data_IF_783930228837
#
_entry.id   IF_783930228837
#
_cell.length_a   1.000
_cell.length_b   1.000
_cell.length_c   1.000
_cell.angle_alpha   90.00
_cell.angle_beta   90.00
_cell.angle_gamma   90.00
#
_symmetry.space_group_name_H-M   'P 1'
#
loop_
_entity.id
_entity.type
_entity.pdbx_description
1 polymer ?
#
# COMPACT_ATOMS: atom_id res chain seq x y z
N UNK A 1 -11.60 4.69 -11.76
CA UNK A 1 -10.62 4.68 -12.25
C UNK A 1 -9.63 4.21 -11.36
N UNK A 2 -9.28 3.94 -9.98
CA UNK A 2 -8.12 3.53 -9.01
C UNK A 2 -8.11 1.50 -9.05
N UNK A 3 -9.56 1.10 -9.95
CA UNK A 3 -9.63 -0.27 -10.00
C UNK A 3 -8.78 -0.61 -11.12
N UNK A 4 -8.53 0.32 -11.92
CA UNK A 4 -7.34 -0.21 -13.12
C UNK A 4 -6.15 -0.32 -12.71
N UNK A 5 -5.41 0.10 -11.64
CA UNK A 5 -4.20 0.14 -11.17
C UNK A 5 -3.78 -1.36 -10.07
N UNK A 6 -5.25 -2.04 -10.08
CA UNK A 6 -4.65 -3.37 -9.22
C UNK A 6 -4.70 -4.56 -10.03
N UNK A 7 -3.24 -4.52 -10.45
CA UNK A 7 -3.06 -6.08 -10.81
C UNK A 7 -2.80 -6.71 -10.02
N UNK A 8 -3.07 -8.44 -10.28
CA UNK A 8 -3.37 -9.36 -9.40
C UNK A 8 -2.07 -9.49 -8.20
N UNK A 9 -1.09 -8.92 -8.02
CA UNK A 9 -0.26 -8.87 -7.19
C UNK A 9 0.61 -7.80 -6.44
N UNK A 10 -0.13 -6.11 -6.41
CA UNK A 10 -0.19 -5.17 -6.14
C UNK A 10 -0.25 -5.43 -4.47
N UNK A 11 0.26 -6.02 -3.53
CA UNK A 11 0.90 -5.71 -2.09
C UNK A 11 1.07 -4.37 -2.45
N UNK A 12 0.82 -3.09 -2.76
CA UNK A 12 1.97 -1.75 -2.67
C UNK A 12 1.82 -1.73 -1.46
N UNK A 13 3.28 -1.60 -0.85
CA UNK A 13 3.68 -1.94 0.51
C UNK A 13 3.22 -0.66 1.28
N UNK A 14 3.21 0.99 0.87
CA UNK A 14 2.68 1.80 1.60
C UNK A 14 2.62 2.95 0.84
N UNK A 15 1.08 3.46 1.41
CA UNK A 15 0.47 4.55 0.69
C UNK A 15 1.63 5.74 -0.47
N UNK A 16 2.50 6.04 0.84
CA UNK A 16 3.30 7.16 0.93
C UNK A 16 4.63 6.83 -0.38
N UNK A 17 4.91 5.59 -0.40
CA UNK A 17 5.61 4.95 -1.81
C UNK A 17 5.46 5.27 -2.85
N UNK A 18 4.08 4.99 -3.14
CA UNK A 18 3.45 4.99 -4.56
C UNK A 18 2.92 6.56 -5.01
N UNK A 19 3.02 7.12 -3.74
CA UNK A 19 2.19 8.54 -3.95
C UNK A 19 4.20 9.37 -4.56
N UNK A 20 5.23 8.82 -4.04
CA UNK A 20 6.43 9.39 -4.31
C UNK A 20 7.31 8.72 -5.69
N UNK A 21 6.56 7.87 -6.04
CA UNK A 21 6.78 7.47 -7.43
C UNK A 21 5.94 7.80 -8.24
N UNK A 22 4.23 8.22 -8.06
CA UNK A 22 3.71 8.89 -9.30
C UNK A 22 4.26 10.29 -8.73
N UNK A 23 4.27 11.11 -8.27
CA UNK A 23 4.92 12.34 -8.35
C UNK A 23 6.60 12.57 -8.79
N UNK A 24 7.10 11.82 -8.78
CA UNK A 24 8.32 11.63 -9.43
C UNK A 24 8.77 11.56 -11.29
N UNK A 25 7.93 10.10 -11.26
CA UNK A 25 7.92 9.52 -12.45
C UNK A 25 6.35 9.79 -13.00
N UNK A 26 5.60 10.07 -12.49
CA UNK A 26 4.42 10.21 -13.33
C UNK A 26 3.53 8.98 -13.65
N UNK A 27 2.47 8.32 -14.66
CA UNK A 27 1.94 7.41 -14.91
C UNK A 27 1.56 7.29 -16.33
N UNK A 28 1.46 6.14 -16.70
CA UNK A 28 1.21 5.79 -18.09
C UNK A 28 0.09 4.75 -18.23
N UNK A 29 -1.00 4.84 -19.28
CA UNK A 29 -1.77 3.86 -18.97
C UNK A 29 -1.19 2.48 -19.66
N UNK A 30 -2.00 1.39 -19.61
CA UNK A 30 -2.16 0.13 -19.86
C UNK A 30 -1.82 -0.01 -21.19
N UNK A 31 -2.60 0.57 -21.78
CA UNK A 31 -2.19 0.16 -23.57
C UNK A 31 -0.98 0.64 -24.12
N UNK A 32 -0.02 1.12 -23.27
CA UNK A 32 1.17 2.14 -23.75
C UNK A 32 2.18 1.44 -23.03
N UNK A 33 1.83 0.95 -21.72
CA UNK A 33 2.57 0.41 -20.85
C UNK A 33 2.03 -1.30 -20.45
N UNK A 34 2.24 -2.54 -21.57
CA UNK A 34 1.13 -3.46 -21.31
C UNK A 34 1.68 -4.88 -20.62
N UNK A 35 1.01 -5.31 -19.56
CA UNK A 35 1.40 -5.94 -18.75
C UNK A 35 2.33 -7.03 -19.92
N UNK A 36 3.42 -7.58 -18.68
CA UNK A 36 4.32 -8.79 -19.20
C UNK A 36 4.30 -9.85 -18.39
N UNK A 37 4.97 -11.24 -18.66
CA UNK A 37 4.50 -12.14 -18.22
C UNK A 37 5.78 -12.16 -16.43
N UNK A 38 6.76 -11.47 -16.40
CA UNK A 38 6.99 -11.25 -15.22
C UNK A 38 5.84 -9.96 -14.07
N UNK A 39 5.54 -8.78 -14.68
CA UNK A 39 4.19 -8.08 -14.26
C UNK A 39 3.07 -8.96 -13.73
N UNK A 40 2.82 -9.83 -14.52
CA UNK A 40 1.12 -10.66 -13.83
C UNK A 40 1.99 -11.50 -12.96
N UNK A 41 3.32 -11.88 -12.95
CA UNK A 41 3.70 -13.04 -11.71
C UNK A 41 5.19 -12.80 -11.42
N UNK A 42 5.36 -12.06 -10.04
CA UNK A 42 6.54 -11.60 -10.39
C UNK A 42 7.72 -12.16 -8.84
N UNK A 43 7.45 -13.24 -8.49
CA UNK A 43 7.88 -14.16 -7.84
C UNK A 43 9.37 -14.33 -8.43
N UNK A 44 9.42 -15.33 -9.44
CA UNK A 44 10.76 -14.93 -10.19
C UNK A 44 11.99 -13.66 -10.49
N UNK A 45 11.17 -12.54 -10.57
CA UNK A 45 11.85 -11.67 -10.85
C UNK A 45 12.41 -11.08 -9.55
N UNK A 46 11.50 -10.76 -8.53
CA UNK A 46 11.69 -10.23 -7.41
C UNK A 46 13.08 -11.45 -6.81
N UNK A 47 13.26 -12.60 -6.69
CA UNK A 47 13.87 -13.51 -6.23
C UNK A 47 14.94 -13.60 -7.08
N UNK A 48 15.31 -13.04 -8.39
CA UNK A 48 16.75 -13.02 -9.07
C UNK A 48 17.49 -11.20 -8.85
N UNK A 49 16.05 -10.53 -8.85
CA UNK A 49 16.50 -9.22 -7.96
C UNK A 49 17.34 -9.04 -6.69
N UNK A 50 16.58 -9.65 -5.93
CA UNK A 50 16.93 -9.72 -4.55
C UNK A 50 18.08 -9.93 -4.33
N UNK A 51 18.85 -10.94 -5.27
CA UNK A 51 19.98 -11.77 -5.30
C UNK A 51 20.86 -11.05 -5.98
N UNK A 52 20.42 -10.01 -7.34
CA UNK A 52 21.55 -8.94 -7.89
C UNK A 52 21.56 -8.23 -6.27
N UNK A 53 21.02 -7.22 -6.00
CA UNK A 53 20.74 -6.39 -4.88
C UNK A 53 21.84 -6.60 -3.60
N UNK A 54 21.25 -8.23 -3.12
CA UNK A 54 22.68 -8.40 -2.09
C UNK A 54 24.00 -8.87 -2.58
N UNK A 55 24.15 -9.28 -3.88
CA UNK A 55 25.34 -9.23 -4.08
C UNK A 55 26.17 -8.40 -4.40
N UNK A 56 25.43 -6.63 -5.15
CA UNK A 56 25.94 -5.81 -5.11
C UNK A 56 26.07 -4.88 -3.47
N UNK A 57 25.37 -4.96 -2.55
CA UNK A 57 25.96 -4.66 -1.61
C UNK A 57 26.97 -5.49 -0.73
N UNK A 58 27.12 -6.48 -1.01
CA UNK A 58 28.49 -7.35 -0.81
C UNK A 58 29.59 -6.82 -1.16
N UNK A 59 29.35 -6.46 -2.52
CA UNK A 59 30.38 -5.76 -3.07
C UNK A 59 30.59 -4.15 -2.42
N UNK A 60 29.86 -3.37 -2.34
CA UNK A 60 30.16 -2.27 -1.81
C UNK A 60 30.39 -2.50 -0.50
N UNK A 61 29.98 -2.68 0.29
CA UNK A 61 30.64 -3.31 1.93
C UNK A 61 31.62 -3.67 1.90
N UNK A 62 32.46 -4.49 1.11
CA UNK A 62 33.74 -4.28 0.87
C UNK A 62 34.38 -3.27 0.31
N UNK A 63 34.38 -2.78 -0.62
CA UNK A 63 34.82 -1.46 -0.94
C UNK A 63 34.97 -0.38 0.24
N UNK A 64 33.81 -0.22 0.83
CA UNK A 64 34.17 0.55 2.47
C UNK A 64 35.25 0.17 3.50
N UNK A 65 35.28 -1.53 3.53
CA UNK A 65 36.09 -2.11 4.15
C UNK A 65 37.46 -1.73 4.19
N UNK A 66 37.79 -1.79 2.44
CA UNK A 66 39.09 -2.17 1.64
C UNK A 66 39.38 -0.28 1.76
N UNK A 67 38.59 0.90 2.62
CA UNK A 67 39.20 2.05 2.56
C UNK A 67 38.92 2.87 1.00
N UNK A 68 38.06 2.27 0.29
CA UNK A 68 38.36 2.76 -1.31
C UNK A 68 37.29 4.49 -1.09
N UNK A 69 37.43 5.50 -1.87
CA UNK A 69 37.27 6.73 -2.12
C UNK A 69 35.56 6.55 -2.08
N UNK A 70 35.17 7.43 -1.47
CA UNK A 70 33.41 7.64 -1.76
C UNK A 70 33.20 8.04 -3.33
N UNK A 71 34.03 8.34 -3.96
CA UNK A 71 33.88 8.24 -5.43
C UNK A 71 34.11 7.23 -6.22
N UNK A 72 35.18 6.33 -5.90
CA UNK A 72 34.88 5.44 -6.27
C UNK A 72 33.76 3.85 -6.25
N UNK A 73 33.27 4.10 -4.82
CA UNK A 73 32.12 3.85 -4.04
C UNK A 73 30.62 4.17 -5.59
N UNK A 74 30.80 5.25 -5.28
CA UNK A 74 29.93 6.11 -6.20
C UNK A 74 29.73 5.33 -7.54
N UNK A 75 31.01 5.55 -8.32
CA UNK A 75 31.40 5.03 -9.94
C UNK A 75 30.44 3.58 -9.88
N UNK A 76 30.90 2.84 -8.70
CA UNK A 76 30.23 1.15 -8.74
C UNK A 76 29.11 1.27 -8.55
N UNK A 77 28.82 1.90 -7.74
CA UNK A 77 26.75 1.83 -7.79
C UNK A 77 26.35 2.51 -8.72
N UNK A 78 26.59 3.37 -9.52
CA UNK A 78 26.25 3.27 -10.93
C UNK A 78 25.86 2.48 -12.03
N UNK A 79 27.69 1.62 -12.30
CA UNK A 79 27.72 0.80 -12.95
C UNK A 79 26.53 -0.67 -12.70
N UNK A 80 26.27 -0.34 -11.12
CA UNK A 80 25.24 -1.36 -10.44
C UNK A 80 23.93 -1.33 -11.17
N UNK A 81 23.88 0.26 -10.91
CA UNK A 81 22.20 0.43 -11.16
C UNK A 81 21.86 0.55 -12.84
N UNK A 82 22.83 0.65 -13.58
CA UNK A 82 23.03 0.62 -15.20
C UNK A 82 22.44 -0.86 -14.96
N UNK A 83 23.08 -1.99 -14.72
CA UNK A 83 23.09 -3.62 -14.73
C UNK A 83 21.95 -4.10 -14.24
N UNK A 84 21.05 -3.26 -13.23
CA UNK A 84 19.69 -3.26 -12.42
C UNK A 84 18.55 -2.98 -13.40
N UNK A 85 19.12 -1.76 -13.88
CA UNK A 85 18.01 -0.90 -15.23
C UNK A 85 18.15 -2.03 -16.15
N UNK A 86 18.53 -2.27 -17.03
CA UNK A 86 19.15 -3.63 -17.77
C UNK A 86 18.35 -4.44 -17.92
N UNK A 87 18.46 -5.12 -16.34
CA UNK A 87 17.26 -6.60 -15.69
C UNK A 87 16.09 -6.20 -15.69
N UNK A 88 15.73 -4.82 -15.49
CA UNK A 88 14.11 -4.80 -14.88
C UNK A 88 13.60 -4.41 -16.51
N UNK A 89 14.75 -3.97 -17.55
CA UNK A 89 14.04 -3.29 -18.76
C UNK A 89 13.43 -4.49 -19.67
N UNK A 90 14.49 -5.25 -19.63
CA UNK A 90 14.25 -6.81 -20.40
C UNK A 90 13.25 -7.55 -19.47
N UNK A 91 12.41 -7.46 -18.50
CA UNK A 91 11.99 -8.19 -17.75
C UNK A 91 10.21 -7.88 -17.57
N UNK A 92 10.35 -6.09 -17.47
CA UNK A 92 8.96 -5.37 -17.78
C UNK A 92 8.79 -4.63 -18.51
N UNK A 93 9.91 -4.63 -19.35
CA UNK A 93 9.96 -3.22 -20.76
C UNK A 93 10.61 -2.15 -20.67
N UNK A 94 11.06 -1.29 -21.59
CA UNK A 94 11.51 0.23 -21.31
C UNK A 94 10.60 0.95 -20.81
N UNK A 95 10.27 1.59 -19.32
CA UNK A 95 9.33 2.85 -19.69
C UNK A 95 9.66 3.54 -20.66
N UNK A 96 8.41 4.46 -21.32
CA UNK A 96 8.34 5.14 -22.16
C UNK A 96 8.69 6.78 -21.51
N UNK A 97 9.20 7.73 -22.58
CA UNK A 97 9.68 8.68 -21.85
C UNK A 97 8.26 9.89 -22.25
N UNK A 98 7.78 9.82 -23.43
CA UNK A 98 6.88 9.93 -24.32
C UNK A 98 5.91 9.24 -25.18
N UNK A 99 4.61 9.38 -25.34
CA UNK A 99 3.69 8.67 -25.76
C UNK A 99 2.53 9.26 -26.68
N UNK A 100 1.57 9.19 -27.44
CA UNK A 100 0.60 9.18 -27.72
C UNK A 100 -0.77 8.44 -26.95
N UNK A 101 -1.82 9.28 -26.29
CA UNK A 101 -2.88 8.62 -26.00
C UNK A 101 -4.27 9.06 -26.65
N UNK A 102 -4.85 7.83 -26.86
CA UNK A 102 -6.21 7.84 -27.90
C UNK A 102 -7.46 7.14 -26.64
N UNK A 103 -8.41 7.64 -27.23
CA UNK A 103 -9.57 6.96 -26.31
C UNK A 103 -10.87 7.69 -27.08
N UNK A 104 -11.94 6.90 -26.56
CA UNK A 104 -13.12 7.56 -26.87
C UNK A 104 -14.33 7.64 -25.38
N UNK A 105 -14.98 8.81 -25.48
CA UNK A 105 -15.39 9.22 -24.02
C UNK A 105 -17.14 8.36 -24.09
N UNK A 106 -17.92 8.37 -23.20
CA UNK A 106 -18.93 8.07 -22.86
C UNK A 106 -19.85 8.18 -24.17
N UNK A 107 -19.66 9.30 -25.36
CA UNK A 107 -20.34 9.83 -26.46
C UNK A 107 -19.84 9.30 -27.32
N UNK A 108 -18.75 8.52 -26.85
CA UNK A 108 -18.01 7.95 -28.36
C UNK A 108 -17.21 9.20 -29.13
N UNK A 109 -17.00 9.92 -28.82
CA UNK A 109 -16.21 10.94 -29.39
C UNK A 109 -15.11 10.44 -29.15
N UNK A 110 -13.88 10.52 -30.02
CA UNK A 110 -13.20 10.14 -30.23
C UNK A 110 -11.71 11.49 -29.63
N UNK A 111 -10.98 11.06 -28.68
CA UNK A 111 -10.13 11.77 -28.67
C UNK A 111 -8.57 11.62 -28.99
N UNK A 112 -7.74 12.34 -29.26
CA UNK A 112 -5.83 11.64 -29.49
C UNK A 112 -4.86 12.64 -28.59
N UNK A 113 -4.16 12.79 -27.66
CA UNK A 113 -3.18 13.63 -27.41
C UNK A 113 -1.75 13.25 -27.71
N UNK A 114 -1.21 13.94 -28.32
CA UNK A 114 -0.01 13.31 -28.82
C UNK A 114 1.31 14.12 -27.99
N UNK A 115 2.51 13.42 -27.85
CA UNK A 115 3.31 13.79 -26.90
C UNK A 115 3.21 14.06 -25.44
N UNK A 116 2.67 13.24 -24.98
CA UNK A 116 2.20 12.92 -23.33
C UNK A 116 3.51 12.08 -22.89
N UNK A 117 4.17 13.32 -21.74
CA UNK A 117 4.99 12.55 -20.80
C UNK A 117 4.04 11.56 -19.95
N UNK A 118 4.68 10.64 -19.13
CA UNK A 118 3.84 10.16 -18.00
C UNK A 118 3.07 11.24 -16.76
N UNK A 119 4.50 12.24 -16.14
CA UNK A 119 3.81 13.60 -15.70
C UNK A 119 2.77 14.45 -16.04
N UNK A 120 2.58 14.62 -17.60
CA UNK A 120 1.27 15.34 -18.84
C UNK A 120 0.12 14.60 -18.51
N UNK A 121 0.36 13.40 -18.31
CA UNK A 121 -0.49 12.27 -18.69
C UNK A 121 -1.72 12.10 -16.69
N UNK A 122 -0.14 12.04 -15.98
CA UNK A 122 -0.69 11.90 -14.79
C UNK A 122 -1.70 12.99 -14.24
N UNK A 123 -1.23 14.81 -14.54
CA UNK A 123 -2.28 16.24 -14.12
C UNK A 123 -3.50 15.94 -15.33
N UNK A 124 -3.52 15.62 -16.43
CA UNK A 124 -4.52 15.79 -17.24
C UNK A 124 -5.66 14.74 -17.15
N UNK A 125 -5.34 13.30 -16.92
CA UNK A 125 -6.47 12.96 -16.88
C UNK A 125 -6.61 11.73 -16.03
N UNK A 126 -5.73 11.68 -14.51
CA UNK A 126 -5.81 11.50 -13.41
C UNK A 126 -6.15 12.53 -11.93
N UNK A 127 -5.11 14.04 -12.02
CA UNK A 127 -5.60 14.86 -11.44
C UNK A 127 -5.54 14.91 -10.14
N UNK A 128 -5.71 13.61 -9.55
CA UNK A 128 -5.82 13.70 -8.23
C UNK A 128 -4.44 14.25 -7.15
N UNK A 129 -4.38 15.33 -6.42
CA UNK A 129 -3.85 15.69 -5.57
C UNK A 129 -3.69 14.69 -4.30
N UNK A 130 -2.36 13.68 -4.40
CA UNK A 130 -2.05 12.52 -2.81
C UNK A 130 -1.94 13.48 -2.23
N UNK A 131 -1.18 14.55 -2.09
CA UNK A 131 -0.58 15.25 -0.83
C UNK A 131 -2.03 15.76 0.01
N UNK A 132 -2.87 15.57 -0.49
CA UNK A 132 -4.41 16.14 0.53
C UNK A 132 -5.13 14.62 1.46
N UNK A 133 -4.11 13.43 1.02
CA UNK A 133 -4.71 12.21 1.98
C UNK A 133 -3.36 12.11 2.92
N UNK A 134 -3.74 11.28 3.99
CA UNK A 134 -3.16 11.05 4.88
C UNK A 134 -3.27 9.35 5.36
N UNK A 135 -2.37 8.71 5.86
CA UNK A 135 -2.11 7.13 6.29
C UNK A 135 -2.80 7.60 7.96
N UNK A 136 -3.64 6.90 7.89
CA UNK A 136 -4.28 6.93 9.32
C UNK A 136 -3.88 4.82 9.88
N UNK A 137 -3.48 4.78 11.25
CA UNK A 137 -3.29 3.55 11.89
C UNK A 137 -3.89 3.37 13.41
N UNK A 138 -4.14 2.34 13.36
CA UNK A 138 -4.39 1.49 14.37
C UNK A 138 -3.57 0.59 15.28
N UNK A 139 -2.54 1.14 15.74
CA UNK A 139 -1.75 0.14 16.63
C UNK A 139 -1.85 0.65 18.17
N UNK A 140 -2.94 -0.05 18.90
CA UNK A 140 -2.93 -0.26 20.22
C UNK A 140 -1.56 -0.25 21.27
N UNK A 141 -0.68 -0.38 20.75
CA UNK A 141 0.67 -1.36 21.36
C UNK A 141 0.71 0.10 22.17
N UNK A 142 1.43 -0.09 23.65
CA UNK A 142 1.80 1.11 24.58
C UNK A 142 3.01 1.44 24.25
N UNK A 143 4.02 1.50 23.36
CA UNK A 143 4.91 2.21 22.46
C UNK A 143 4.06 3.31 21.29
N UNK A 144 3.30 3.14 21.05
CA UNK A 144 2.41 3.91 19.96
C UNK A 144 1.18 4.15 20.71
N UNK A 145 1.42 5.33 21.40
CA UNK A 145 0.10 6.25 22.15
C UNK A 145 -0.59 6.92 21.26
N UNK A 146 -1.65 7.11 21.17
CA UNK A 146 -2.98 7.44 19.79
C UNK A 146 -2.77 9.34 19.75
N UNK A 147 -2.94 9.69 18.62
CA UNK A 147 -3.00 10.94 18.26
C UNK A 147 -1.53 11.16 18.61
N UNK A 148 -0.44 10.79 17.74
CA UNK A 148 0.86 10.80 17.71
C UNK A 148 1.29 9.86 16.18
N UNK A 149 2.61 11.24 15.77
CA UNK A 149 2.29 10.66 14.04
C UNK A 149 3.58 9.87 14.30
N UNK A 150 3.79 8.83 13.29
CA UNK A 150 4.59 7.70 13.29
C UNK A 150 5.37 7.81 12.49
N UNK A 151 7.08 7.44 11.77
CA UNK A 151 7.54 6.82 10.92
C UNK A 151 8.62 5.80 11.42
N UNK A 152 8.98 5.36 10.05
CA UNK A 152 9.66 3.85 10.45
C UNK A 152 11.11 4.02 10.00
N UNK A 153 11.81 3.94 11.05
CA UNK A 153 12.95 3.95 9.69
C UNK A 153 13.65 3.39 8.52
N UNK A 154 14.20 3.77 7.84
CA UNK A 154 14.32 3.08 6.71
C UNK A 154 13.45 2.94 5.72
N UNK A 155 12.51 3.20 6.34
CA UNK A 155 11.11 3.03 5.01
C UNK A 155 10.79 3.53 3.93
N UNK A 156 11.51 3.49 2.61
CA UNK A 156 11.15 3.93 1.95
C UNK A 156 11.78 3.98 0.50
N UNK A 157 11.07 3.71 -1.03
CA UNK A 157 11.27 3.35 -1.91
C UNK A 157 11.95 4.75 -3.48
N UNK A 158 11.98 5.41 -3.09
CA UNK A 158 12.57 6.55 -3.91
C UNK A 158 13.34 7.48 -3.14
N UNK A 159 14.03 7.75 -3.63
CA UNK A 159 15.37 9.02 -3.71
C UNK A 159 14.96 10.54 -3.90
N UNK A 160 15.14 10.86 -2.76
CA UNK A 160 14.06 12.70 -2.64
C UNK A 160 12.67 11.93 -2.36
N UNK A 161 12.25 10.90 -2.18
CA UNK A 161 10.75 11.02 -1.93
C UNK A 161 10.19 11.01 -0.77
N UNK A 162 8.75 11.27 -0.78
CA UNK A 162 8.05 11.49 0.84
C UNK A 162 8.44 10.53 2.10
N UNK A 163 9.04 11.03 2.64
CA UNK A 163 8.53 9.93 4.12
C UNK A 163 7.47 9.69 4.40
N UNK A 164 7.47 8.56 4.19
CA UNK A 164 5.97 7.37 5.14
C UNK A 164 5.47 7.93 6.82
N UNK A 165 4.34 8.00 6.79
CA UNK A 165 4.01 9.11 7.84
C UNK A 165 2.68 8.73 8.37
N UNK A 166 2.54 8.18 9.46
CA UNK A 166 1.12 7.52 10.17
C UNK A 166 1.07 8.72 10.80
N UNK A 167 -0.94 8.65 11.12
CA UNK A 167 -1.35 9.17 12.63
C UNK A 167 -2.04 8.29 12.87
N UNK A 168 -1.18 7.94 14.81
CA UNK A 168 -2.05 6.30 15.02
C UNK A 168 -3.31 7.08 15.79
N UNK A 169 -4.64 6.39 15.53
CA UNK A 169 -5.80 6.95 16.35
C UNK A 169 -6.24 5.81 17.14
N UNK A 170 -7.22 6.23 17.83
CA UNK A 170 -7.79 5.04 18.72
C UNK A 170 -9.31 3.95 17.14
N UNK A 171 -9.75 3.03 17.72
CA UNK A 171 -10.47 2.46 16.59
C UNK A 171 -11.91 3.04 16.17
N UNK A 172 -12.27 3.66 16.97
CA UNK A 172 -13.80 4.69 17.06
C UNK A 172 -13.67 5.54 16.19
N UNK A 173 -12.56 6.53 16.67
CA UNK A 173 -11.88 7.55 15.09
C UNK A 173 -11.66 7.10 13.89
N UNK A 174 -10.79 5.56 14.23
CA UNK A 174 -10.19 5.06 12.95
C UNK A 174 -12.07 4.80 11.55
N UNK A 175 -12.67 4.34 12.10
CA UNK A 175 -13.95 3.80 11.47
C UNK A 175 -15.00 5.29 11.12
N UNK A 176 -14.95 6.04 12.09
CA UNK A 176 -15.67 7.13 11.95
C UNK A 176 -14.77 7.90 10.13
N UNK A 177 -13.63 7.67 10.17
CA UNK A 177 -12.87 8.35 9.65
C UNK A 177 -13.08 7.70 8.24
N UNK A 178 -12.95 6.46 7.85
CA UNK A 178 -13.62 5.60 6.58
C UNK A 178 -14.94 5.80 6.39
N UNK A 179 -16.29 5.33 7.41
CA UNK A 179 -17.09 6.24 6.95
C UNK A 179 -17.30 7.44 6.47
N UNK A 180 -16.87 8.57 6.90
CA UNK A 180 -17.06 9.89 6.69
C UNK A 180 -16.70 9.78 4.71
N UNK A 181 -15.86 9.71 4.81
CA UNK A 181 -14.89 9.42 3.19
C UNK A 181 -16.16 8.44 2.23
N UNK A 182 -16.54 7.33 2.95
CA UNK A 182 -17.18 6.75 1.96
C UNK A 182 -19.39 7.53 1.79
N UNK A 183 -19.30 7.95 2.54
CA UNK A 183 -20.39 8.87 3.05
C UNK A 183 -20.48 9.82 1.65
N UNK A 184 -19.04 10.47 1.64
CA UNK A 184 -18.46 11.38 0.45
C UNK A 184 -18.61 10.89 -0.67
N UNK A 185 -19.11 9.48 -0.91
CA UNK A 185 -19.24 8.97 -2.14
C UNK A 185 -17.52 8.51 -3.15
N UNK A 186 -16.52 8.66 -1.71
CA UNK A 186 -14.93 8.47 -1.96
C UNK A 186 -14.74 6.98 -1.25
N UNK A 187 -14.10 6.26 -2.14
CA UNK A 187 -13.49 4.59 -1.59
C UNK A 187 -12.51 5.16 -0.81
N UNK A 188 -12.04 4.36 -0.27
CA UNK A 188 -11.08 4.33 1.19
C UNK A 188 -9.97 3.25 1.21
N UNK A 189 -8.43 3.48 0.43
CA UNK A 189 -7.51 2.49 0.74
C UNK A 189 -7.63 2.03 2.46
N UNK A 190 -7.45 0.56 2.39
CA UNK A 190 -6.76 0.10 3.64
C UNK A 190 -5.90 -1.30 3.75
N UNK A 191 -5.29 -1.25 4.83
CA UNK A 191 -3.99 -2.28 4.96
C UNK A 191 -4.69 -3.10 6.22
N UNK A 192 -4.45 -4.35 5.73
CA UNK A 192 -5.11 -5.33 6.94
C UNK A 192 -3.68 -6.45 7.05
N UNK A 193 -4.13 -7.56 7.72
CA UNK A 193 -3.64 -9.00 7.99
C UNK A 193 -4.73 -10.09 7.07
N UNK A 194 -5.13 -9.81 6.40
CA UNK A 194 -6.04 -10.78 4.69
C UNK A 194 -6.23 -12.42 5.28
N UNK A 195 -4.71 -13.03 5.74
CA UNK A 195 -4.85 -14.15 5.87
C UNK A 195 -5.54 -14.51 7.18
N UNK A 196 -6.26 -13.62 8.59
CA UNK A 196 -6.72 -14.09 9.64
C UNK A 196 -8.25 -14.20 8.99
N UNK A 197 -8.99 -15.52 9.86
CA UNK A 197 -9.98 -15.64 9.52
C UNK A 197 -10.59 -15.38 8.86
N UNK A 198 -10.25 -15.46 7.25
CA UNK A 198 -10.86 -15.26 6.36
C UNK A 198 -11.08 -16.06 5.18
N UNK A 199 -12.00 -16.21 4.41
CA UNK A 199 -12.17 -17.78 3.14
C UNK A 199 -12.47 -16.52 2.18
N UNK A 200 -10.99 -17.17 0.94
CA UNK A 200 -11.07 -16.61 -0.45
C UNK A 200 -11.85 -16.98 -1.12
N UNK A 201 -12.54 -18.34 -0.89
CA UNK A 201 -13.58 -18.68 -1.97
C UNK A 201 -14.71 -18.21 -2.40
N UNK A 202 -15.47 -17.86 -0.99
CA UNK A 202 -16.68 -17.37 -0.50
C UNK A 202 -16.30 -15.45 -0.03
N UNK A 203 -15.24 -15.23 -0.25
CA UNK A 203 -15.06 -13.75 -0.01
C UNK A 203 -15.39 -13.38 1.09
N UNK A 204 -15.58 -14.31 2.64
CA UNK A 204 -16.28 -14.04 3.90
C UNK A 204 -15.08 -13.36 4.69
N UNK A 205 -14.46 -12.26 5.46
CA UNK A 205 -13.61 -11.96 6.78
C UNK A 205 -14.62 -12.01 7.34
N UNK A 206 -14.53 -12.69 8.70
CA UNK A 206 -15.54 -13.03 9.83
C UNK A 206 -14.67 -13.35 10.96
N UNK A 207 -14.63 -13.35 11.87
CA UNK A 207 -13.46 -13.75 13.67
C UNK A 207 -14.60 -15.23 13.50
N UNK A 208 -15.62 -15.33 13.20
CA UNK A 208 -16.12 -16.96 13.27
C UNK A 208 -16.35 -17.62 12.05
N UNK A 209 -15.23 -17.45 10.81
CA UNK A 209 -15.22 -17.97 9.68
C UNK A 209 -14.27 -19.62 10.37
N UNK A 210 -13.52 -19.35 11.26
CA UNK A 210 -13.05 -20.95 11.71
C UNK A 210 -13.16 -20.93 13.43
N UNK A 211 -13.48 -22.07 13.76
CA UNK A 211 -13.68 -22.29 15.48
C UNK A 211 -12.22 -22.95 15.90
N UNK A 212 -10.99 -22.72 15.76
CA UNK A 212 -9.68 -23.20 15.94
C UNK A 212 -9.97 -23.86 17.71
N UNK A 213 -10.36 -22.73 18.40
CA UNK A 213 -10.61 -23.00 19.74
C UNK A 213 -11.23 -23.84 20.07
N UNK A 214 -12.19 -23.97 19.78
CA UNK A 214 -13.25 -25.53 19.54
C UNK A 214 -12.67 -26.92 18.93
N UNK A 215 -12.14 -27.08 17.82
CA UNK A 215 -11.52 -27.84 17.74
C UNK A 215 -10.03 -28.28 18.32
N UNK A 216 -9.53 -27.38 18.79
CA UNK A 216 -8.43 -27.70 19.28
C UNK A 216 -8.85 -28.18 21.29
N UNK A 217 -9.27 -27.65 21.37
CA UNK A 217 -10.51 -27.64 22.93
C UNK A 217 -8.97 -26.30 23.59
N UNK A 218 -8.70 -25.31 23.48
CA UNK A 218 -7.83 -24.85 23.46
C UNK A 218 -7.83 -23.30 23.19
N UNK A 219 -7.40 -22.40 24.26
CA UNK A 219 -7.61 -21.16 23.71
C UNK A 219 -6.56 -20.39 23.02
N UNK A 220 -6.36 -19.55 21.98
CA UNK A 220 -5.89 -19.05 21.02
C UNK A 220 -6.25 -17.99 20.93
N UNK A 221 -6.78 -16.79 22.21
CA UNK A 221 -7.43 -15.45 21.74
C UNK A 221 -5.66 -14.97 22.56
N UNK A 222 -5.53 -13.61 21.78
CA UNK A 222 -5.03 -12.73 22.11
C UNK A 222 -5.83 -11.18 21.77
N UNK A 223 -4.98 -9.94 21.90
CA UNK A 223 -5.83 -8.69 21.88
C UNK A 223 -4.48 -8.41 20.37
N UNK A 224 -5.47 -7.80 20.03
CA UNK A 224 -4.89 -6.90 18.55
C UNK A 224 -3.04 -6.11 18.94
N UNK A 225 -3.04 -5.36 20.10
CA UNK A 225 -2.04 -5.25 20.68
C UNK A 225 -1.04 -6.67 20.47
N UNK A 226 -1.09 -7.34 21.39
CA UNK A 226 -0.28 -8.60 21.72
C UNK A 226 -0.10 -9.16 20.58
N UNK A 227 -0.75 -9.13 19.44
CA UNK A 227 -0.76 -9.84 17.77
C UNK A 227 0.46 -8.79 17.60
N UNK A 228 0.47 -7.91 17.42
CA UNK A 228 1.28 -6.67 16.60
C UNK A 228 2.90 -6.72 17.38
N UNK A 229 3.05 -7.00 19.22
CA UNK A 229 3.97 -7.42 19.94
C UNK A 229 4.81 -8.51 19.51
N UNK A 230 4.12 -9.39 19.35
CA UNK A 230 4.52 -10.86 19.03
C UNK A 230 4.58 -10.96 17.61
N UNK A 231 4.18 -10.71 16.52
CA UNK A 231 4.32 -10.89 15.21
C UNK A 231 3.44 -11.92 14.92
N UNK A 232 2.46 -12.01 15.61
CA UNK A 232 1.38 -13.10 15.11
C UNK A 232 0.61 -12.61 14.05
N UNK A 233 0.31 -11.06 14.01
CA UNK A 233 -0.24 -10.01 12.85
C UNK A 233 0.61 -9.17 12.48
N UNK A 234 0.23 -8.82 10.87
CA UNK A 234 1.23 -8.00 10.35
C UNK A 234 0.40 -6.90 9.25
N UNK A 235 0.34 -6.25 8.46
CA UNK A 235 -0.08 -5.94 7.75
C UNK A 235 0.58 -6.24 6.37
N UNK A 236 -0.25 -7.43 6.19
CA UNK A 236 0.59 -8.21 4.74
C UNK A 236 -0.17 -7.86 3.26
N UNK A 237 -1.32 -7.34 3.08
CA UNK A 237 -2.65 -7.13 2.11
C UNK A 237 -3.20 -5.41 2.50
N UNK A 238 -3.21 -4.97 1.33
CA UNK A 238 -3.84 -3.99 0.73
C UNK A 238 -5.47 -4.52 -0.28
N UNK A 239 -6.21 -3.64 0.38
CA UNK A 239 -7.55 -3.50 -0.50
C UNK A 239 -8.01 -2.10 -0.16
N UNK A 240 -9.70 -2.12 -0.86
CA UNK A 240 -10.32 -1.08 -1.03
C UNK A 240 -11.75 -1.20 -0.63
N UNK A 241 -11.70 -0.73 0.45
CA UNK A 241 -13.79 -0.07 1.41
C UNK A 241 -14.21 0.72 0.29
N UNK A 242 -15.35 -0.21 -0.47
CA UNK A 242 -16.50 0.35 -1.37
C UNK A 242 -17.93 1.00 -0.60
N UNK A 243 -18.12 0.58 0.70
CA UNK A 243 -19.00 0.59 1.00
C UNK A 243 -19.28 0.24 2.18
N UNK A 244 -19.90 0.93 3.24
CA UNK A 244 -20.05 -0.07 4.81
C UNK A 244 -22.10 0.38 4.89
N UNK A 245 -21.97 -0.80 6.05
CA UNK A 245 -23.59 -1.20 6.01
C UNK A 245 -23.65 -0.71 7.90
N UNK A 246 -24.80 0.35 7.64
CA UNK A 246 -25.18 1.05 8.76
C UNK A 246 -25.95 0.55 9.44
N UNK A 247 -26.21 0.32 11.08
CA UNK A 247 -27.69 -0.52 11.37
C UNK A 247 -27.59 0.72 13.12
N UNK A 248 -28.74 2.04 12.99
CA UNK A 248 -28.64 2.54 14.09
C UNK A 248 -27.43 3.89 14.49
N UNK A 249 -26.76 3.29 12.85
CA UNK A 249 -25.38 4.37 13.02
C UNK A 249 -24.25 3.76 13.52
N UNK A 250 -24.05 2.62 13.58
CA UNK A 250 -23.31 1.52 13.84
C UNK A 250 -22.87 0.96 12.87
N UNK A 251 -21.80 0.83 12.22
CA UNK A 251 -21.39 0.32 11.07
C UNK A 251 -21.38 -1.85 11.82
N UNK A 252 -22.06 -2.43 10.69
CA UNK A 252 -21.75 -4.04 10.91
C UNK A 252 -21.35 -4.63 9.98
N UNK A 253 -20.88 -4.23 8.90
CA UNK A 253 -20.23 -4.88 7.85
C UNK A 253 -19.63 -3.92 6.15
N UNK A 254 -18.85 -4.65 6.16
CA UNK A 254 -17.82 -3.19 5.40
C UNK A 254 -17.76 -4.35 3.61
N UNK A 255 -18.28 -3.59 2.86
CA UNK A 255 -17.93 -4.13 1.25
C UNK A 255 -16.39 -3.73 0.95
N UNK A 256 -15.72 -5.17 0.19
CA UNK A 256 -14.34 -4.45 0.34
C UNK A 256 -14.34 -4.97 -1.26
N UNK A 257 -13.27 -4.33 -1.77
CA UNK A 257 -13.05 -4.51 -3.46
C UNK A 257 -11.54 -5.25 -2.84
N UNK A 258 -11.09 -6.26 -3.98
CA UNK A 258 -9.97 -7.21 -3.47
C UNK A 258 -9.50 -7.57 -5.03
N UNK A 259 -7.94 -7.38 -5.12
CA UNK A 259 -7.55 -7.11 -6.00
C UNK A 259 -6.96 -8.87 -7.30
N UNK A 260 -7.85 -9.71 -6.40
CA UNK A 260 -7.57 -11.29 -6.81
C UNK A 260 -7.90 -12.12 -7.86
N UNK A 261 -9.01 -10.78 -8.34
CA UNK A 261 -9.69 -10.60 -9.71
C UNK A 261 -10.91 -11.66 -9.50
N UNK A 262 -11.88 -11.99 -10.33
CA UNK A 262 -13.35 -11.53 -10.00
C UNK A 262 -13.71 -13.71 -9.86
N UNK A 263 -12.47 -14.05 -9.97
CA UNK A 263 -13.16 -15.73 -9.94
C UNK A 263 -12.71 -15.73 -8.27
N UNK A 264 -12.75 -14.97 -7.31
CA UNK A 264 -12.19 -15.10 -6.11
C UNK A 264 -13.50 -14.28 -5.34
N UNK A 265 -13.79 -14.47 -4.04
CA UNK A 265 -15.39 -14.10 -3.25
C UNK A 265 -16.38 -14.07 -4.40
N UNK A 266 -17.16 -13.02 -4.43
CA UNK A 266 -18.20 -12.35 -5.59
C UNK A 266 -17.50 -11.35 -6.55
N UNK A 267 -17.64 -12.22 -7.41
CA UNK A 267 -16.79 -11.11 -8.63
C UNK A 267 -15.58 -10.10 -8.16
N UNK A 268 -14.69 -10.73 -7.60
CA UNK A 268 -14.00 -9.58 -6.87
C UNK A 268 -13.79 -8.86 -5.47
N UNK A 269 -15.28 -9.36 -5.19
CA UNK A 269 -15.43 -8.35 -3.80
C UNK A 269 -15.68 -9.58 -2.40
N UNK A 270 -15.40 -8.77 -1.57
CA UNK A 270 -15.63 -9.21 0.16
C UNK A 270 -16.65 -8.71 0.93
N UNK A 271 -17.06 -9.63 1.80
CA UNK A 271 -17.71 -8.78 2.87
C UNK A 271 -17.14 -9.12 4.11
N UNK A 272 -16.52 -7.83 4.91
CA UNK A 272 -15.85 -8.19 6.24
C UNK A 272 -16.78 -7.87 7.15
N UNK A 273 -16.88 -8.37 8.41
CA UNK A 273 -17.54 -7.98 9.33
C UNK A 273 -16.80 -6.95 10.25
N UNK A 274 -17.80 -6.08 11.04
CA UNK A 274 -16.77 -5.13 12.02
C UNK A 274 -16.03 -5.28 12.78
N UNK A 275 -16.22 -6.67 13.44
CA UNK A 275 -15.25 -7.27 14.17
C UNK A 275 -14.07 -7.81 14.08
N UNK A 276 -14.20 -7.76 12.83
CA UNK A 276 -13.15 -8.49 12.03
C UNK A 276 -11.72 -6.95 11.72
N UNK A 277 -12.68 -6.18 11.41
CA UNK A 277 -11.89 -4.25 11.00
C UNK A 277 -11.36 -4.00 11.97
N UNK A 278 -12.61 -4.95 13.36
CA UNK A 278 -11.62 -3.89 14.70
C UNK A 278 -10.11 -4.62 14.44
N UNK A 279 -9.76 -6.22 14.25
CA UNK A 279 -8.94 -6.88 14.91
C UNK A 279 -7.93 -6.65 14.21
N UNK A 280 -8.15 -6.91 12.49
CA UNK A 280 -6.90 -7.21 11.60
C UNK A 280 -7.28 -5.90 10.48
N UNK A 281 -7.68 -4.68 11.04
CA UNK A 281 -7.34 -3.90 10.04
C UNK A 281 -6.29 -3.03 10.77
N UNK A 282 -4.83 -2.73 10.21
CA UNK A 282 -3.85 -1.27 10.59
C UNK A 282 -4.23 -0.65 9.87
N UNK A 283 -4.50 0.14 8.65
CA UNK A 283 -4.20 0.79 8.14
C UNK A 283 -5.51 1.29 7.51
N UNK A 284 -5.90 3.00 6.81
CA UNK A 284 -6.63 3.34 6.39
C UNK A 284 -5.80 4.84 5.41
N UNK A 285 -6.46 4.76 4.51
CA UNK A 285 -5.60 6.09 4.02
C UNK A 285 -7.66 7.61 3.31
N UNK A 286 -7.53 8.30 4.20
CA UNK A 286 -8.36 9.56 4.40
C UNK A 286 -8.04 10.88 3.72
N UNK A 287 -8.88 11.52 3.66
CA UNK A 287 -8.68 12.82 3.16
C UNK A 287 -8.40 13.72 4.44
N UNK A 288 -7.16 14.81 4.25
CA UNK A 288 -6.84 15.79 5.47
C UNK A 288 -7.76 16.26 6.09
N UNK A 289 -9.25 16.79 5.24
CA UNK A 289 -10.35 17.70 5.43
C UNK A 289 -11.11 16.95 6.83
N UNK A 290 -10.95 15.51 6.34
CA UNK A 290 -11.60 14.65 7.20
C UNK A 290 -11.63 15.13 9.02
N UNK A 291 -9.90 15.37 9.08
CA UNK A 291 -9.42 15.10 10.14
C UNK A 291 -9.75 16.18 11.16
N UNK A 292 -9.88 16.09 12.33
CA UNK A 292 -10.25 17.16 13.64
C UNK A 292 -8.82 17.97 13.19
N UNK A 293 -9.01 19.33 13.52
CA UNK A 293 -7.97 20.44 13.82
C UNK A 293 -6.90 19.64 14.85
N UNK A 294 -6.95 18.50 15.75
CA UNK A 294 -6.29 18.22 16.87
C UNK A 294 -5.51 17.25 16.53
N UNK A 295 -5.99 16.42 15.14
CA UNK A 295 -5.41 15.39 14.57
C UNK A 295 -4.85 15.27 13.53
N UNK A 296 -5.08 16.61 12.67
CA UNK A 296 -4.37 17.63 11.65
C UNK A 296 -3.01 17.87 12.49
N UNK A 297 -2.89 18.73 13.61
CA UNK A 297 -2.17 18.81 14.26
C UNK A 297 -0.84 18.14 14.79
N UNK A 298 -1.10 17.03 15.16
CA UNK A 298 -1.11 15.63 15.40
C UNK A 298 -0.18 15.13 14.36
N UNK A 299 -0.51 15.15 13.33
CA UNK A 299 -0.14 14.24 11.89
C UNK A 299 1.07 15.65 11.49
N UNK A 300 0.96 16.74 11.43
CA UNK A 300 2.22 17.55 11.21
C UNK A 300 3.16 17.62 12.13
N UNK A 301 3.41 16.90 13.54
CA UNK A 301 4.42 17.39 14.59
C UNK A 301 5.11 16.60 13.70
N UNK A 302 6.22 16.34 14.41
CA UNK A 302 7.62 15.56 13.89
C UNK A 302 7.39 14.41 14.52
N UNK A 303 7.55 12.91 13.34
CA UNK A 303 6.86 12.00 13.99
C UNK A 303 8.32 11.34 14.57
N UNK A 304 7.33 10.31 15.37
CA UNK A 304 8.03 9.20 16.98
C UNK A 304 8.97 8.24 15.38
N UNK A 305 10.30 8.15 15.07
CA UNK A 305 10.70 6.91 14.69
C UNK A 305 10.68 5.94 15.16
N UNK A 306 10.04 5.02 14.82
CA UNK A 306 9.99 3.25 14.60
C UNK A 306 11.71 2.50 14.35
N UNK A 307 11.29 1.77 14.72
CA UNK A 307 12.36 0.57 14.34
C UNK A 307 12.57 -0.18 13.12
N UNK A 308 13.41 -0.54 11.84
CA UNK A 308 13.16 -0.95 10.83
C UNK A 308 12.37 -2.44 10.83
N UNK A 309 12.48 -3.00 11.80
CA UNK A 309 11.58 -4.20 12.09
C UNK A 309 9.99 -3.77 12.82
N UNK A 310 10.14 -2.49 13.15
CA UNK A 310 8.42 -2.34 13.80
C UNK A 310 7.43 -3.15 13.02
N UNK A 311 6.33 -3.73 13.18
CA UNK A 311 5.27 -4.54 12.66
C UNK A 311 4.65 -3.51 11.83
N UNK A 312 4.05 -2.13 11.71
CA UNK A 312 3.98 -1.05 11.05
C UNK A 312 4.80 -1.02 9.60
N UNK A 313 6.17 -1.30 9.86
CA UNK A 313 6.62 -1.33 8.05
C UNK A 313 6.43 -2.83 7.36
N UNK A 314 5.81 -3.75 7.84
CA UNK A 314 5.38 -5.03 7.30
C UNK A 314 5.26 -4.84 6.11
N UNK A 315 3.82 -3.73 5.79
CA UNK A 315 3.70 -3.22 4.19
C UNK A 315 4.80 -2.81 3.27
N UNK A 316 5.75 -2.51 4.05
CA UNK A 316 6.96 -1.73 3.01
C UNK A 316 8.10 -2.92 2.88
#
# INVERSE_FOLDING_TARGET
ILSGLVGSEMCIRDRDMIVSLFQKYGVVPKSVMPESANSSNSRDLNNYLNKLLRKDAVVLRKMVAQGETLDAIEEKKEEMLESIYNFLSISLGTPPKEFDFEYRDEEKNYHLDRGLTPQIFYDKYIGVKLDDYVSVINAPTKDKPFNRSYTVEMLGNVVGGKEVKYLNVDMETFKKLAIAQLEEGESVWFGCDVGQSSTRTSGIMALDAYSMDDLFDTDFTMTKAERLDFGESLMTHAMVLTGVDLVDGQSTKWKVENSWGEKVGKNGFFVMSDAWMDEYTYQIVVRKDLLTKEQLNAFNEEPIVLSPWDPMGALA
#
